data_IF_559353001943
#
_entry.id   IF_559353001943
#
_cell.length_a   1.000
_cell.length_b   1.000
_cell.length_c   1.000
_cell.angle_alpha   90.00
_cell.angle_beta   90.00
_cell.angle_gamma   90.00
#
_symmetry.space_group_name_H-M   'P 1'
#
loop_
_entity.id
_entity.type
_entity.pdbx_description
1 polymer ?
#
# COMPACT_ATOMS: atom_id res chain seq x y z
N UNK A 1 -25.41 23.08 -17.36
CA UNK A 1 -24.96 22.08 -16.78
C UNK A 1 -23.00 22.38 -16.80
N UNK A 2 -22.50 22.03 -15.76
CA UNK A 2 -21.86 22.62 -14.66
C UNK A 2 -20.24 21.59 -15.57
N UNK A 3 -19.51 21.75 -15.43
CA UNK A 3 -17.95 20.72 -15.38
C UNK A 3 -18.24 19.80 -14.99
N UNK A 4 -18.46 20.12 -14.05
CA UNK A 4 -18.66 18.39 -12.68
C UNK A 4 -19.79 17.64 -13.09
N UNK A 5 -20.78 17.93 -13.98
CA UNK A 5 -21.78 17.16 -14.26
C UNK A 5 -21.44 16.59 -15.56
N UNK A 6 -20.75 17.24 -16.50
CA UNK A 6 -19.94 16.57 -17.57
C UNK A 6 -19.06 15.50 -17.64
N UNK A 7 -18.29 16.02 -16.45
CA UNK A 7 -17.17 14.83 -15.80
C UNK A 7 -17.71 13.51 -15.43
N UNK A 8 -18.64 13.76 -14.37
CA UNK A 8 -19.57 12.28 -13.82
C UNK A 8 -20.20 11.65 -15.20
N UNK A 9 -20.69 12.20 -16.30
CA UNK A 9 -21.32 11.85 -17.35
C UNK A 9 -20.04 11.21 -18.46
N UNK A 10 -18.86 11.76 -18.65
CA UNK A 10 -17.58 11.11 -19.27
C UNK A 10 -16.93 9.95 -18.60
N UNK A 11 -16.99 10.38 -17.41
CA UNK A 11 -16.33 8.58 -16.50
C UNK A 11 -17.35 7.87 -16.27
N UNK A 12 -18.71 7.51 -16.49
CA UNK A 12 -19.41 7.09 -16.17
C UNK A 12 -19.57 6.55 -14.58
N UNK A 13 -19.09 7.68 -13.67
CA UNK A 13 -19.63 7.34 -12.27
C UNK A 13 -20.29 7.62 -11.72
N UNK A 14 -21.04 6.89 -11.50
CA UNK A 14 -22.10 6.14 -10.91
C UNK A 14 -22.83 6.05 -9.15
N UNK A 15 -23.38 6.65 -8.42
CA UNK A 15 -22.76 5.80 -7.31
C UNK A 15 -23.24 7.43 -5.45
N UNK A 16 -22.98 6.55 -4.83
CA UNK A 16 -23.04 7.24 -3.30
C UNK A 16 -22.05 8.15 -3.38
N UNK A 17 -20.69 7.57 -3.85
CA UNK A 17 -19.18 8.34 -3.79
C UNK A 17 -19.10 9.14 -4.70
N UNK A 18 -19.77 9.49 -5.83
CA UNK A 18 -19.83 10.08 -6.78
C UNK A 18 -19.10 11.30 -6.60
N UNK A 19 -18.83 12.10 -6.08
CA UNK A 19 -18.53 13.19 -5.99
C UNK A 19 -16.87 13.66 -5.43
N UNK A 20 -16.29 12.66 -4.51
CA UNK A 20 -15.45 11.99 -4.06
C UNK A 20 -14.46 11.84 -5.08
N UNK A 21 -15.19 10.48 -5.72
CA UNK A 21 -14.69 9.92 -6.88
C UNK A 21 -14.08 10.59 -8.25
N UNK A 22 -14.67 11.73 -8.65
CA UNK A 22 -14.36 12.67 -9.34
C UNK A 22 -13.46 13.96 -9.32
N UNK A 23 -13.40 14.41 -7.93
CA UNK A 23 -12.61 14.72 -7.34
C UNK A 23 -10.98 14.43 -7.16
N UNK A 24 -10.63 12.93 -6.82
CA UNK A 24 -9.61 11.62 -6.94
C UNK A 24 -9.24 11.71 -8.27
N UNK A 25 -10.23 11.60 -9.06
CA UNK A 25 -9.82 11.44 -10.38
C UNK A 25 -9.03 12.78 -11.15
N UNK A 26 -9.19 14.29 -10.48
CA UNK A 26 -8.59 15.68 -10.89
C UNK A 26 -7.49 15.73 -10.03
N UNK A 27 -7.58 15.43 -9.02
CA UNK A 27 -6.54 16.13 -8.10
C UNK A 27 -5.69 15.02 -6.91
N UNK A 28 -5.46 14.00 -7.21
CA UNK A 28 -5.22 12.69 -6.38
C UNK A 28 -5.60 12.74 -4.58
N UNK A 29 -4.74 12.02 -3.85
CA UNK A 29 -4.95 11.63 -2.57
C UNK A 29 -4.55 12.77 -1.89
N UNK A 30 -5.59 13.58 -1.18
CA UNK A 30 -5.53 14.67 -0.41
C UNK A 30 -5.87 14.82 0.54
N UNK A 31 -6.04 15.85 1.74
CA UNK A 31 -6.83 16.14 2.53
C UNK A 31 -8.05 16.44 2.15
N UNK A 32 -8.34 17.23 1.23
CA UNK A 32 -9.70 17.64 0.98
C UNK A 32 -10.70 17.17 0.47
N UNK A 33 -9.77 15.59 -0.84
CA UNK A 33 -10.27 14.22 -1.09
C UNK A 33 -11.39 13.86 0.18
N UNK A 34 -10.32 13.07 1.33
CA UNK A 34 -10.39 12.81 2.24
C UNK A 34 -11.85 13.52 2.99
N UNK A 35 -11.75 15.15 3.30
CA UNK A 35 -12.93 15.47 3.60
C UNK A 35 -14.16 15.18 3.16
N UNK A 36 -13.99 15.41 1.45
CA UNK A 36 -15.43 14.94 1.07
C UNK A 36 -15.67 13.88 1.10
N UNK A 37 -14.47 12.46 1.26
CA UNK A 37 -15.30 11.08 1.36
C UNK A 37 -15.69 11.18 2.42
N UNK A 38 -15.17 11.65 3.68
CA UNK A 38 -15.83 11.89 4.81
C UNK A 38 -17.46 11.89 4.97
N UNK A 39 -17.68 12.97 4.27
CA UNK A 39 -19.57 13.59 4.19
C UNK A 39 -19.84 12.43 3.64
N UNK A 40 -19.43 12.31 2.46
CA UNK A 40 -20.62 11.37 1.82
C UNK A 40 -20.52 10.31 2.55
N UNK A 41 -19.54 9.32 3.44
CA UNK A 41 -19.59 8.57 4.17
C UNK A 41 -20.65 8.34 5.22
N UNK A 42 -21.15 9.47 6.09
CA UNK A 42 -21.82 10.11 7.20
C UNK A 42 -23.55 10.24 6.20
N UNK A 43 -23.66 10.09 4.99
CA UNK A 43 -24.69 9.91 4.79
C UNK A 43 -25.10 8.81 3.94
N UNK A 44 -24.35 7.52 3.89
CA UNK A 44 -24.27 6.16 3.34
C UNK A 44 -25.17 5.81 4.36
N UNK A 45 -26.74 5.15 3.87
CA UNK A 45 -27.73 4.35 4.50
C UNK A 45 -27.27 2.83 4.66
N UNK A 46 -27.14 2.43 3.21
CA UNK A 46 -27.32 0.89 3.20
C UNK A 46 -26.08 0.43 3.60
N UNK A 47 -25.58 -1.14 3.67
CA UNK A 47 -24.96 -1.66 4.19
C UNK A 47 -23.69 -1.77 2.83
N UNK A 48 -24.47 -1.87 1.69
CA UNK A 48 -23.22 -1.85 0.51
C UNK A 48 -22.22 -0.49 0.60
N UNK A 49 -22.97 0.72 1.09
CA UNK A 49 -22.65 2.09 1.03
C UNK A 49 -21.52 2.07 2.26
N UNK A 50 -22.21 1.76 3.04
CA UNK A 50 -20.58 1.49 4.35
C UNK A 50 -19.80 1.51 4.31
N UNK A 51 -20.05 -0.01 3.81
CA UNK A 51 -18.44 -0.65 3.40
C UNK A 51 -17.78 0.00 2.08
N UNK A 52 -18.53 -0.02 1.10
CA UNK A 52 -17.26 0.91 0.03
C UNK A 52 -16.73 2.07 0.63
N UNK A 53 -17.48 3.15 1.55
CA UNK A 53 -17.13 4.28 2.01
C UNK A 53 -16.00 4.10 2.69
N UNK A 54 -15.88 2.75 3.84
CA UNK A 54 -14.82 2.35 4.87
C UNK A 54 -13.54 1.84 3.84
N UNK A 55 -13.84 1.18 2.58
CA UNK A 55 -12.90 0.57 1.92
C UNK A 55 -12.29 1.93 1.18
N UNK A 56 -12.73 2.78 0.55
CA UNK A 56 -12.60 3.91 0.15
C UNK A 56 -11.75 4.55 0.81
N UNK A 57 -12.18 4.97 2.06
CA UNK A 57 -11.36 5.08 2.82
C UNK A 57 -10.52 5.42 3.81
N UNK A 58 -10.07 3.46 3.98
CA UNK A 58 -9.08 2.95 4.39
C UNK A 58 -7.96 3.12 3.41
N UNK A 59 -8.54 3.34 1.56
CA UNK A 59 -7.40 3.02 0.66
C UNK A 59 -6.74 4.80 0.62
N UNK A 60 -7.78 5.90 1.07
CA UNK A 60 -7.23 7.31 0.94
C UNK A 60 -6.21 7.20 2.44
N UNK A 61 -6.44 6.90 3.43
CA UNK A 61 -5.65 7.54 4.42
C UNK A 61 -3.96 5.99 3.95
N UNK A 62 -4.44 5.20 3.75
CA UNK A 62 -3.07 4.31 2.89
C UNK A 62 -2.06 5.32 2.01
N UNK A 63 -3.07 6.04 0.99
CA UNK A 63 -2.15 6.59 -0.12
C UNK A 63 -1.44 7.32 0.73
N UNK A 64 -2.24 8.25 1.23
CA UNK A 64 -1.59 9.69 2.30
C UNK A 64 -0.50 9.24 3.09
N UNK A 65 -0.15 7.59 3.21
CA UNK A 65 0.73 7.78 4.50
C UNK A 65 -0.04 7.51 5.56
N UNK A 66 -1.05 7.50 6.14
CA UNK A 66 -1.57 6.87 7.42
C UNK A 66 -2.09 5.60 7.99
N UNK A 67 -1.12 5.08 7.96
CA UNK A 67 -0.96 3.61 7.47
C UNK A 67 -1.64 2.99 8.89
N UNK A 68 -1.93 4.01 9.87
CA UNK A 68 -2.17 3.28 11.25
C UNK A 68 -4.23 3.58 10.97
N UNK A 69 -4.14 4.48 10.34
CA UNK A 69 -5.41 4.63 10.34
C UNK A 69 -5.87 4.22 9.86
N UNK A 70 -5.18 3.56 8.32
CA UNK A 70 -5.56 2.27 7.61
C UNK A 70 -5.98 1.52 7.89
N UNK A 71 -5.41 1.27 8.34
CA UNK A 71 -4.99 -0.17 9.08
C UNK A 71 -6.68 -0.48 9.93
N UNK A 72 -6.57 0.86 10.88
CA UNK A 72 -7.99 0.48 11.53
C UNK A 72 -9.40 0.70 10.60
N UNK A 73 -9.02 1.84 9.84
CA UNK A 73 -10.80 1.32 8.57
C UNK A 73 -10.51 -0.18 7.80
N UNK A 74 -9.65 -0.70 7.37
CA UNK A 74 -9.57 -1.71 7.07
C UNK A 74 -9.99 -2.82 7.73
N UNK A 75 -9.86 -2.96 9.00
CA UNK A 75 -10.34 -3.90 10.34
C UNK A 75 -11.43 -3.66 10.43
N UNK A 76 -12.40 -3.04 10.71
CA UNK A 76 -13.76 -1.86 10.18
C UNK A 76 -14.12 -2.55 9.12
N UNK A 77 -13.87 -2.63 8.43
CA UNK A 77 -14.86 -2.94 6.83
C UNK A 77 -15.33 -4.49 7.02
N UNK A 78 -16.61 -4.60 6.67
CA UNK A 78 -17.15 -5.61 6.54
C UNK A 78 -17.71 -6.18 5.49
N UNK A 79 -16.25 -6.95 4.71
CA UNK A 79 -15.95 -7.36 3.40
C UNK A 79 -17.17 -7.98 2.81
N UNK A 80 -17.88 -9.14 3.11
CA UNK A 80 -19.14 -9.48 3.19
C UNK A 80 -20.38 -8.60 2.31
N UNK A 81 -20.06 -6.98 2.66
CA UNK A 81 -20.91 -5.74 2.09
C UNK A 81 -20.38 -5.24 0.75
N UNK A 82 -19.29 -5.70 0.52
CA UNK A 82 -18.24 -4.88 -0.59
C UNK A 82 -19.20 -5.44 -1.62
N UNK A 83 -18.92 -4.81 -2.84
CA UNK A 83 -19.33 -4.86 -3.97
C UNK A 83 -18.04 -5.87 -4.34
N UNK A 84 -18.44 -6.87 -5.21
CA UNK A 84 -17.81 -7.90 -5.64
C UNK A 84 -16.54 -7.53 -6.43
N UNK A 85 -16.19 -6.51 -7.58
CA UNK A 85 -15.35 -5.59 -7.81
C UNK A 85 -14.53 -4.98 -7.41
N UNK A 86 -15.26 -4.59 -5.35
CA UNK A 86 -14.02 -3.58 -4.76
C UNK A 86 -13.57 -4.98 -4.24
N UNK A 87 -13.55 -5.69 -3.74
CA UNK A 87 -13.33 -7.32 -3.31
C UNK A 87 -11.42 -7.44 -2.81
N UNK A 88 -11.26 -7.57 -4.47
CA UNK A 88 -9.82 -7.88 -4.86
C UNK A 88 -9.09 -6.62 -4.32
N UNK A 89 -9.54 -5.61 -4.68
CA UNK A 89 -8.44 -4.41 -4.27
C UNK A 89 -8.17 -4.54 -3.19
N UNK A 90 -9.43 -3.81 -2.23
CA UNK A 90 -9.55 -4.29 -0.91
C UNK A 90 -8.43 -4.96 -0.20
N UNK A 91 -8.58 -6.20 -0.38
CA UNK A 91 -7.82 -7.28 0.38
C UNK A 91 -6.33 -6.78 0.05
N UNK A 92 -5.88 -6.66 -1.57
CA UNK A 92 -4.96 -6.53 -2.10
C UNK A 92 -3.88 -5.36 -0.68
N UNK A 93 -5.08 -3.83 -0.44
CA UNK A 93 -4.08 -3.23 -0.35
C UNK A 93 -3.89 -2.93 0.99
N UNK A 94 -5.09 -3.95 1.63
CA UNK A 94 -5.37 -3.93 3.20
C UNK A 94 -3.62 -5.12 3.44
N UNK A 95 -3.66 -5.93 2.91
CA UNK A 95 -2.09 -7.02 2.78
C UNK A 95 -1.04 -5.55 2.40
N UNK A 96 -0.85 -5.11 1.86
CA UNK A 96 0.20 -4.21 1.16
C UNK A 96 -0.05 -2.95 3.04
N UNK A 97 -1.21 -2.84 3.03
CA UNK A 97 -0.89 -1.69 4.57
C UNK A 97 -0.46 -2.36 5.60
N UNK A 98 -0.65 -3.74 5.93
CA UNK A 98 -0.14 -4.52 6.96
C UNK A 98 1.35 -4.93 6.70
N UNK A 99 1.75 -5.11 5.88
CA UNK A 99 2.94 -5.29 5.15
C UNK A 99 4.18 -4.20 5.20
N UNK A 100 3.24 -2.87 4.97
CA UNK A 100 4.23 -1.82 5.12
C UNK A 100 4.41 -1.09 6.44
N UNK A 101 3.63 -1.75 7.44
CA UNK A 101 3.50 -1.62 9.17
C UNK A 101 4.42 -2.67 9.97
N UNK A 102 5.22 -3.48 9.03
CA UNK A 102 5.73 -4.83 9.16
C UNK A 102 4.78 -5.94 10.15
N UNK A 103 3.46 -5.94 9.90
CA UNK A 103 2.50 -6.82 10.51
C UNK A 103 2.71 -8.32 9.79
N UNK A 104 4.03 -8.80 9.65
CA UNK A 104 3.50 -10.41 8.97
C UNK A 104 2.91 -11.17 9.44
N UNK A 105 2.86 -11.64 10.58
CA UNK A 105 1.74 -12.40 10.65
C UNK A 105 0.51 -12.02 10.59
N UNK A 106 0.08 -10.92 10.51
CA UNK A 106 -1.41 -10.80 10.13
C UNK A 106 -1.70 -10.65 8.82
N UNK A 107 -0.35 -10.30 8.26
CA UNK A 107 -0.45 -10.42 6.58
C UNK A 107 -0.80 -11.98 5.98
N UNK A 108 -0.28 -12.95 6.99
CA UNK A 108 -0.54 -14.43 6.67
C UNK A 108 -1.97 -14.80 6.58
N UNK A 109 -2.38 -14.09 8.45
CA UNK A 109 -4.05 -14.60 8.28
C UNK A 109 -5.04 -14.19 7.26
N UNK A 110 -4.26 -12.56 6.79
CA UNK A 110 -5.64 -11.91 5.55
C UNK A 110 -5.20 -13.22 4.50
N UNK A 111 -4.05 -13.12 4.02
CA UNK A 111 -3.81 -13.60 3.09
C UNK A 111 -4.48 -15.56 3.15
N UNK A 112 -4.37 -16.34 3.72
CA UNK A 112 -5.36 -17.29 3.84
C UNK A 112 -6.64 -17.67 4.31
N UNK A 113 -6.88 -16.34 4.97
CA UNK A 113 -8.81 -16.11 4.99
C UNK A 113 -9.40 -15.59 3.53
N UNK A 114 -8.62 -14.89 3.38
CA UNK A 114 -9.15 -14.33 1.65
C UNK A 114 -8.53 -14.48 0.69
N UNK A 115 -7.14 -15.53 0.45
CA UNK A 115 -6.58 -16.32 -0.73
C UNK A 115 -7.66 -16.19 -1.98
N UNK A 116 -8.85 -16.66 -2.00
CA UNK A 116 -9.72 -16.39 -3.40
C UNK A 116 -10.13 -15.43 -3.42
N UNK A 117 -10.20 -14.57 -2.50
CA UNK A 117 -10.34 -13.04 -3.21
C UNK A 117 -9.30 -12.32 -3.47
N UNK A 118 -8.22 -12.61 -2.88
CA UNK A 118 -6.84 -12.01 -3.16
C UNK A 118 -6.64 -12.16 -4.63
N UNK A 119 -6.75 -13.32 -4.85
CA UNK A 119 -6.12 -14.01 -6.36
C UNK A 119 -7.37 -14.18 -7.21
N UNK A 120 -8.70 -14.21 -7.02
CA UNK A 120 -9.44 -13.84 -8.14
C UNK A 120 -9.43 -13.08 -9.11
N UNK A 121 -8.46 -12.26 -9.06
CA UNK A 121 -8.29 -11.37 -10.41
C UNK A 121 -6.75 -11.81 -10.74
N UNK A 122 -6.45 -11.86 -12.37
CA UNK A 122 -5.16 -11.80 -12.79
C UNK A 122 -4.62 -10.17 -12.92
N UNK A 123 -4.59 -9.44 -11.90
CA UNK A 123 -4.34 -8.14 -11.48
C UNK A 123 -2.66 -7.55 -11.08
N UNK A 124 -2.43 -6.60 -11.69
CA UNK A 124 -0.80 -6.32 -11.00
C UNK A 124 -1.20 -6.18 -8.96
N UNK A 125 -2.16 -5.38 -8.97
CA UNK A 125 -2.09 -5.58 -7.00
C UNK A 125 -2.39 -6.99 -6.67
N UNK A 126 -2.99 -8.31 -7.02
CA UNK A 126 -2.27 -9.36 -6.94
C UNK A 126 -1.56 -9.91 -7.07
N UNK A 127 -0.61 -9.38 -8.15
CA UNK A 127 0.89 -9.85 -8.22
C UNK A 127 1.60 -9.26 -7.22
N UNK A 128 1.61 -8.04 -6.22
CA UNK A 128 2.20 -7.62 -5.33
C UNK A 128 1.79 -8.47 -4.11
N UNK A 129 0.65 -8.56 -4.29
CA UNK A 129 0.32 -9.89 -2.91
C UNK A 129 1.22 -11.04 -2.82
N UNK A 130 0.64 -11.35 -3.32
CA UNK A 130 1.67 -12.72 -4.12
C UNK A 130 3.18 -12.34 -3.51
N UNK A 131 4.04 -11.47 -4.09
CA UNK A 131 5.28 -11.39 -3.80
C UNK A 131 5.41 -11.21 -1.99
N UNK A 132 4.44 -10.29 -1.34
CA UNK A 132 4.33 -10.07 0.06
C UNK A 132 4.42 -11.05 0.68
N UNK A 133 3.40 -12.34 0.00
CA UNK A 133 3.49 -13.06 0.57
C UNK A 133 4.11 -14.37 0.64
N UNK A 134 5.28 -14.56 -0.69
CA UNK A 134 6.56 -14.97 -0.88
C UNK A 134 7.60 -14.42 0.17
N UNK A 135 7.82 -12.62 0.25
CA UNK A 135 8.46 -12.18 1.47
C UNK A 135 8.09 -12.88 2.64
N UNK A 136 6.70 -13.05 3.36
CA UNK A 136 6.75 -13.46 4.69
C UNK A 136 6.89 -14.60 4.88
N UNK A 137 6.80 -15.48 3.81
CA UNK A 137 7.14 -17.02 4.11
C UNK A 137 8.58 -17.47 3.71
N UNK A 138 9.65 -16.47 3.54
CA UNK A 138 10.96 -16.02 4.04
C UNK A 138 11.20 -16.86 2.44
N UNK A 139 11.10 -16.53 1.41
CA UNK A 139 10.98 -16.89 -0.15
C UNK A 139 11.42 -16.06 -0.80
N UNK A 140 12.67 -15.05 -0.48
CA UNK A 140 12.89 -13.85 -0.96
C UNK A 140 13.20 -13.90 -1.84
N UNK A 141 13.72 -15.12 -2.81
CA UNK A 141 14.29 -14.50 -4.07
C UNK A 141 12.96 -14.93 -5.18
N UNK A 142 11.94 -15.41 -4.60
CA UNK A 142 10.18 -15.44 -5.48
C UNK A 142 9.73 -14.30 -5.59
N UNK A 143 10.47 -13.14 -3.97
CA UNK A 143 9.29 -12.07 -3.78
C UNK A 143 9.89 -11.41 -4.85
N UNK A 144 11.79 -10.90 -4.67
CA UNK A 144 12.44 -10.55 -5.42
C UNK A 144 11.94 -10.37 -6.71
N UNK A 145 11.84 -11.93 -7.42
CA UNK A 145 11.41 -11.82 -9.15
C UNK A 145 9.93 -11.52 -9.27
N UNK A 146 8.92 -11.55 -8.13
CA UNK A 146 7.50 -10.86 -8.29
C UNK A 146 7.33 -9.60 -8.70
N UNK A 147 8.63 -8.76 -7.96
CA UNK A 147 8.52 -7.54 -7.27
C UNK A 147 9.06 -6.93 -8.61
N UNK A 148 10.30 -7.24 -8.94
CA UNK A 148 10.78 -6.93 -10.39
C UNK A 148 10.20 -7.13 -11.59
N UNK A 149 9.06 -7.85 -11.74
CA UNK A 149 8.12 -8.08 -12.88
C UNK A 149 7.48 -7.16 -13.08
N UNK A 150 6.96 -6.78 -11.71
CA UNK A 150 5.60 -6.01 -11.35
C UNK A 150 6.49 -4.54 -11.56
N UNK A 151 7.68 -3.81 -11.24
CA UNK A 151 7.93 -2.63 -11.50
C UNK A 151 8.11 -2.57 -12.99
N UNK A 152 8.60 -3.56 -13.93
CA UNK A 152 8.91 -3.42 -14.76
C UNK A 152 7.80 -3.18 -15.93
N UNK A 153 6.38 -3.45 -15.67
CA UNK A 153 5.08 -2.59 -15.99
C UNK A 153 5.17 -1.54 -16.49
N UNK A 154 4.99 -0.85 -17.39
CA UNK A 154 4.62 0.21 -18.18
C UNK A 154 3.57 1.42 -17.80
N UNK A 155 2.82 1.17 -16.44
CA UNK A 155 1.98 2.31 -15.83
C UNK A 155 2.50 2.06 -14.51
N UNK A 156 3.03 3.12 -14.40
CA UNK A 156 3.76 3.02 -13.01
C UNK A 156 2.06 3.57 -11.83
N UNK A 157 1.00 3.68 -12.11
CA UNK A 157 -0.02 3.65 -11.07
C UNK A 157 -0.57 2.38 -10.96
N UNK A 158 0.14 1.22 -11.03
CA UNK A 158 -0.12 0.04 -11.12
C UNK A 158 0.65 -0.85 -10.48
N UNK A 159 2.20 0.04 -10.23
CA UNK A 159 3.27 -0.85 -9.09
C UNK A 159 3.21 0.42 -7.74
N UNK A 160 2.45 0.79 -7.81
CA UNK A 160 2.65 1.76 -6.14
C UNK A 160 3.27 0.74 -5.06
N UNK A 161 4.10 1.64 -4.31
CA UNK A 161 4.85 0.98 -3.63
C UNK A 161 5.31 -0.44 -3.51
N UNK A 162 5.26 -0.92 -4.63
CA UNK A 162 6.13 -2.01 -5.19
C UNK A 162 8.21 -1.96 -4.85
N UNK A 163 8.27 -0.58 -5.17
CA UNK A 163 9.38 -0.50 -5.37
C UNK A 163 10.00 -0.51 -3.19
N UNK A 164 9.05 -0.18 -2.73
CA UNK A 164 9.68 -0.42 -1.01
C UNK A 164 9.28 -2.02 -0.87
N UNK A 165 8.66 -2.37 -1.45
CA UNK A 165 8.40 -4.51 -1.38
C UNK A 165 10.09 -4.88 -1.68
N UNK A 166 9.92 -4.35 -3.06
CA UNK A 166 11.05 -4.69 -3.69
C UNK A 166 12.56 -4.44 -2.79
N UNK A 167 13.12 -3.71 -2.39
CA UNK A 167 13.86 -2.78 -1.25
C UNK A 167 13.96 -3.47 0.06
N UNK A 168 12.85 -4.52 0.26
CA UNK A 168 13.06 -5.07 2.02
C UNK A 168 12.66 -6.47 1.49
N UNK A 169 12.87 -6.94 -0.08
CA UNK A 169 12.98 -8.31 -0.09
C UNK A 169 15.00 -8.36 -0.17
N UNK A 170 14.98 -7.42 -0.96
CA UNK A 170 16.38 -7.14 -1.39
C UNK A 170 17.56 -6.88 -0.32
N UNK A 171 17.19 -6.39 0.52
CA UNK A 171 17.74 -6.19 2.19
C UNK A 171 17.97 -7.55 2.70
N UNK A 172 16.92 -8.45 2.57
CA UNK A 172 16.87 -9.47 2.91
C UNK A 172 17.87 -11.20 2.73
N UNK A 173 17.98 -10.20 1.35
CA UNK A 173 19.01 -11.43 0.69
C UNK A 173 20.32 -10.73 0.58
N UNK A 174 20.25 -9.21 1.17
CA UNK A 174 22.02 -8.76 1.52
C UNK A 174 22.20 -8.13 0.23
N UNK A 175 21.22 -7.68 -0.82
CA UNK A 175 21.94 -7.27 -1.84
C UNK A 175 21.43 -5.65 -1.92
N UNK A 176 22.61 -5.06 -0.72
CA UNK A 176 22.24 -3.82 -0.30
C UNK A 176 22.93 -2.46 -1.73
N UNK A 177 23.74 -3.09 -2.16
CA UNK A 177 23.49 -2.03 -3.34
C UNK A 177 22.60 -1.97 -4.61
N UNK A 178 21.93 -3.09 -5.00
CA UNK A 178 20.96 -3.40 -5.67
C UNK A 178 19.69 -2.49 -4.93
N UNK A 179 19.57 -2.78 -3.62
CA UNK A 179 18.41 -2.17 -3.22
C UNK A 179 18.35 -0.78 -3.23
N UNK A 180 19.89 -0.23 -2.90
CA UNK A 180 20.28 1.17 -2.78
C UNK A 180 19.49 2.07 -4.10
N UNK A 181 20.41 1.20 -5.52
CA UNK A 181 19.84 1.56 -6.92
C UNK A 181 18.02 1.81 -6.65
N UNK A 182 17.69 0.81 -6.55
CA UNK A 182 16.01 0.63 -5.98
C UNK A 182 15.50 2.07 -5.74
N UNK A 183 16.03 2.01 -4.81
CA UNK A 183 15.54 3.07 -3.48
C UNK A 183 15.80 4.52 -4.17
N UNK A 184 16.92 5.02 -4.78
CA UNK A 184 17.57 6.18 -5.38
C UNK A 184 16.87 6.31 -6.41
N UNK A 185 16.22 5.81 -6.60
CA UNK A 185 15.07 6.05 -8.10
C UNK A 185 13.35 6.06 -7.69
N UNK A 186 13.49 5.59 -6.27
CA UNK A 186 11.77 5.51 -6.15
C UNK A 186 11.45 6.29 -5.05
N UNK A 187 12.61 6.29 -4.29
CA UNK A 187 12.33 6.77 -2.76
C UNK A 187 11.82 8.19 -2.58
N UNK A 188 12.08 8.87 -3.65
CA UNK A 188 11.85 10.58 -3.54
C UNK A 188 10.48 10.74 -3.44
N UNK A 189 9.70 9.65 -4.24
CA UNK A 189 8.15 10.05 -4.12
C UNK A 189 7.19 10.06 -3.00
N UNK A 190 8.30 9.34 -2.38
CA UNK A 190 7.27 9.62 -0.55
C UNK A 190 7.54 10.72 0.25
N UNK A 191 8.45 11.53 0.09
CA UNK A 191 8.57 12.32 1.02
C UNK A 191 6.84 13.05 1.78
N UNK A 192 7.20 13.70 2.51
CA UNK A 192 5.89 14.30 3.07
C UNK A 192 4.88 12.99 3.74
N UNK A 193 4.59 11.73 3.16
CA UNK A 193 3.55 10.99 2.90
C UNK A 193 3.59 10.24 4.27
N UNK A 194 3.58 10.52 5.74
CA UNK A 194 3.49 10.26 7.45
C UNK A 194 4.13 8.72 7.65
N UNK A 195 4.09 7.75 8.00
CA UNK A 195 4.28 6.48 7.78
C UNK A 195 5.28 5.94 6.76
N UNK A 196 4.97 6.04 5.50
CA UNK A 196 5.49 5.75 4.40
C UNK A 196 7.28 6.62 4.48
N UNK A 197 6.99 7.89 4.58
CA UNK A 197 8.34 8.66 4.56
C UNK A 197 9.34 8.42 5.74
N UNK A 198 8.28 7.56 6.82
CA UNK A 198 9.05 7.15 8.29
C UNK A 198 10.27 5.40 7.74
N UNK A 199 9.09 4.82 6.96
CA UNK A 199 9.63 3.53 6.42
C UNK A 199 10.73 3.29 5.31
N UNK A 200 10.60 4.69 4.27
CA UNK A 200 11.45 4.64 3.72
C UNK A 200 13.01 5.30 4.26
N UNK A 201 12.49 5.92 5.17
CA UNK A 201 14.05 6.46 5.75
C UNK A 201 14.48 5.27 6.74
N UNK A 202 13.59 4.67 7.39
CA UNK A 202 14.33 2.70 7.77
C UNK A 202 14.59 2.16 7.43
N UNK A 203 14.56 2.14 5.86
CA UNK A 203 15.32 1.15 4.61
C UNK A 203 16.56 1.97 4.53
N UNK A 204 16.61 3.13 3.99
CA UNK A 204 17.33 4.24 3.82
C UNK A 204 18.73 4.21 4.42
N UNK A 205 18.38 3.94 5.88
CA UNK A 205 19.59 3.57 7.00
C UNK A 205 20.19 2.02 7.21
N UNK A 206 18.95 1.53 6.93
CA UNK A 206 19.48 -0.14 6.49
C UNK A 206 20.77 -0.22 5.86
N UNK A 207 20.17 0.00 4.29
CA UNK A 207 21.26 -0.14 3.47
C UNK A 207 22.54 0.53 3.66
N UNK A 208 22.75 1.76 4.32
CA UNK A 208 23.80 2.16 5.19
C UNK A 208 24.42 1.97 5.64
N UNK A 209 24.17 0.87 6.66
CA UNK A 209 24.31 0.57 8.02
C UNK A 209 25.15 -0.94 7.74
N UNK A 210 24.96 -1.64 6.49
CA UNK A 210 25.25 -2.90 6.46
C UNK A 210 26.70 -3.03 5.95
N UNK A 211 27.55 -1.83 6.24
CA UNK A 211 28.89 -2.10 6.35
C UNK A 211 29.98 -1.18 7.11
N UNK A 212 29.52 -0.87 8.17
CA UNK A 212 30.18 -0.48 9.07
C UNK A 212 30.99 -1.87 10.41
N UNK A 213 31.87 -1.89 10.66
CA UNK A 213 32.13 -2.73 11.55
C UNK A 213 31.80 -2.20 12.87
N UNK A 214 30.64 -3.35 13.38
CA UNK A 214 30.58 -2.96 14.71
C UNK A 214 31.32 -2.49 15.70
N UNK A 215 31.82 -1.38 16.37
CA UNK A 215 32.73 -1.36 17.21
C UNK A 215 32.93 -2.06 18.17
N UNK A 216 33.74 -2.78 18.46
CA UNK A 216 33.77 -3.77 19.33
C UNK A 216 34.05 -2.45 20.90
N UNK A 217 33.24 -2.66 21.52
CA UNK A 217 33.74 -1.07 22.38
C UNK A 217 35.34 -1.80 23.50
N UNK A 218 35.75 -0.86 22.92
CA UNK A 218 37.02 -0.95 23.56
C UNK A 218 37.34 -0.76 25.19
N UNK A 219 37.77 -2.01 25.79
CA UNK A 219 37.74 -2.07 27.28
C UNK A 219 39.15 -1.06 27.37
N UNK A 220 38.89 -0.18 28.02
CA UNK A 220 40.11 0.79 28.75
C UNK A 220 41.09 -0.48 29.83
N UNK A 221 41.82 -1.09 29.68
CA UNK A 221 42.51 -1.37 30.60
C UNK A 221 43.05 -0.67 31.28
N UNK A 222 42.43 0.35 33.15
CA UNK A 222 43.06 0.67 33.57
C UNK A 222 44.33 -0.04 33.95
N UNK A 223 45.39 0.89 33.85
CA UNK A 223 46.87 0.67 34.82
C UNK A 223 46.57 1.04 36.51
#
# INVERSE_FOLDING_TARGET
MGIKDTLKGFLKMSGHYSDSAVYLAEHGYNNTYLEMLSTERETAKKKSEIAEGQALYAQALMFMGRLKDAQTEYENTYIPHLAKHLNSVFVNNYILCLFLLNKGSKVREIYEQYNSIALAENTLVMRRSVGINEYVCRRYENAVTVFIKLLSEPDPRTTLMADICLVRAMLALDMNDRAKEIADMGFGRYVGMGDITAEVNRLRLKMNSAGKPQRSGGKKKKK
#
